data_IF_882466111876
#
_entry.id   IF_882466111876
#
_cell.length_a   1.000
_cell.length_b   1.000
_cell.length_c   1.000
_cell.angle_alpha   90.00
_cell.angle_beta   90.00
_cell.angle_gamma   90.00
#
_symmetry.space_group_name_H-M   'P 1'
#
loop_
_entity.id
_entity.type
_entity.pdbx_description
1 polymer ?
#
# COMPACT_ATOMS: atom_id res chain seq x y z
N UNK A 1 -25.64 30.90 -5.79
CA UNK A 1 -24.98 29.95 -6.83
C UNK A 1 -23.51 29.78 -7.12
N UNK A 2 -22.77 31.03 -7.12
CA UNK A 2 -21.36 30.45 -7.50
C UNK A 2 -21.18 30.42 -6.55
N UNK A 3 -20.99 31.61 -5.43
CA UNK A 3 -20.39 31.18 -3.59
C UNK A 3 -20.55 30.08 -3.13
N UNK A 4 -21.33 28.96 -3.35
CA UNK A 4 -21.87 27.95 -2.82
C UNK A 4 -21.12 26.76 -3.85
N UNK A 5 -20.59 26.72 -5.34
CA UNK A 5 -19.94 26.12 -5.95
C UNK A 5 -18.36 26.32 -5.58
N UNK A 6 -17.96 27.92 -5.08
CA UNK A 6 -16.25 28.04 -4.60
C UNK A 6 -16.41 27.33 -3.33
N UNK A 7 -17.22 27.54 -2.33
CA UNK A 7 -17.08 27.34 -1.34
C UNK A 7 -16.55 25.02 -1.29
N UNK A 8 -17.91 24.19 -2.23
CA UNK A 8 -17.42 23.00 -2.26
C UNK A 8 -16.30 22.72 -2.77
N UNK A 9 -15.76 23.67 -4.18
CA UNK A 9 -14.40 23.33 -4.24
C UNK A 9 -13.17 23.89 -3.29
N UNK A 10 -13.41 24.59 -2.45
CA UNK A 10 -12.64 24.74 -0.88
C UNK A 10 -12.43 23.77 -0.11
N UNK A 11 -13.43 23.04 -0.23
CA UNK A 11 -14.36 21.76 0.98
C UNK A 11 -13.34 20.82 -0.03
N UNK A 12 -13.52 20.13 -0.87
CA UNK A 12 -12.82 18.94 -1.31
C UNK A 12 -11.03 19.51 -1.66
N UNK A 13 -10.93 20.78 -1.55
CA UNK A 13 -9.44 21.00 -2.10
C UNK A 13 -8.77 20.69 -0.64
N UNK A 14 -9.61 20.86 0.65
CA UNK A 14 -9.10 21.28 2.27
C UNK A 14 -8.72 19.34 2.34
N UNK A 15 -9.89 18.72 1.56
CA UNK A 15 -9.60 17.26 1.62
C UNK A 15 -8.45 16.71 1.10
N UNK A 16 -8.16 16.75 -0.06
CA UNK A 16 -6.84 16.82 -0.89
C UNK A 16 -5.86 17.62 -0.71
N UNK A 17 -5.94 17.71 0.79
CA UNK A 17 -4.25 18.64 0.96
C UNK A 17 -3.49 17.60 1.66
N UNK A 18 -3.80 16.93 1.88
CA UNK A 18 -3.18 15.19 3.19
C UNK A 18 -2.44 14.26 1.95
N UNK A 19 -2.11 14.97 0.83
CA UNK A 19 -1.58 14.37 -0.04
C UNK A 19 -0.53 12.97 -0.14
N UNK A 20 0.15 13.23 0.91
CA UNK A 20 1.27 12.61 1.57
C UNK A 20 -0.04 11.34 2.32
N UNK A 21 -0.61 11.43 3.17
CA UNK A 21 -1.11 9.96 3.79
C UNK A 21 -2.41 9.41 2.61
N UNK A 22 -2.91 9.90 2.08
CA UNK A 22 -3.71 9.15 0.84
C UNK A 22 -2.75 8.34 0.16
N UNK A 23 -1.03 8.79 -0.08
CA UNK A 23 -0.46 7.82 -0.75
C UNK A 23 0.07 6.55 0.24
N UNK A 24 -0.01 6.46 1.67
CA UNK A 24 0.00 5.51 2.59
C UNK A 24 -1.35 4.76 2.48
N UNK A 25 -2.67 5.35 2.39
CA UNK A 25 -3.73 4.49 2.15
C UNK A 25 -3.51 3.50 0.95
N UNK A 26 -3.38 4.34 0.08
CA UNK A 26 -3.28 3.21 -1.22
C UNK A 26 -1.96 2.23 -0.65
N UNK A 27 -1.11 2.53 -0.70
CA UNK A 27 0.36 1.23 -0.17
C UNK A 27 -0.33 0.27 0.80
N UNK A 28 -0.80 0.57 1.62
CA UNK A 28 -1.42 0.26 2.44
C UNK A 28 -2.50 -1.08 2.43
N UNK A 29 -3.52 -0.83 1.45
CA UNK A 29 -4.72 -1.34 0.84
C UNK A 29 -4.11 -2.46 -0.23
N UNK A 30 -2.98 -1.94 -1.07
CA UNK A 30 -2.00 -2.86 -2.11
C UNK A 30 -1.65 -3.76 -1.30
N UNK A 31 -0.93 -3.63 -0.28
CA UNK A 31 -0.61 -4.60 0.51
C UNK A 31 -1.38 -6.02 1.29
N UNK A 32 -2.26 -5.36 1.85
CA UNK A 32 -3.23 -5.63 1.96
C UNK A 32 -3.57 -7.42 0.80
N UNK A 33 -4.07 -6.99 -0.21
CA UNK A 33 -4.09 -7.23 -1.63
C UNK A 33 -2.69 -8.50 -1.59
N UNK A 34 -1.76 -8.10 -1.45
CA UNK A 34 -0.55 -8.66 -2.12
C UNK A 34 -0.06 -9.61 -0.75
N UNK A 35 -0.99 -9.42 0.20
CA UNK A 35 -0.35 -10.84 1.46
C UNK A 35 -1.61 -11.77 1.25
N UNK A 36 -2.48 -11.83 0.40
CA UNK A 36 -3.71 -12.90 0.68
C UNK A 36 -3.32 -14.10 -0.44
N UNK A 37 -2.02 -13.61 -1.39
CA UNK A 37 -1.69 -14.73 -2.36
C UNK A 37 -0.92 -15.49 -1.79
N UNK A 38 0.12 -15.12 -0.72
CA UNK A 38 0.93 -16.01 -0.19
C UNK A 38 0.20 -16.33 0.91
N UNK A 39 -1.07 -16.00 1.47
CA UNK A 39 -1.55 -17.19 2.59
C UNK A 39 -2.33 -18.32 1.74
N UNK A 40 -2.87 -17.69 0.49
CA UNK A 40 -3.91 -18.96 -0.08
C UNK A 40 -2.86 -19.85 -0.83
N UNK A 41 -1.29 -19.77 -0.71
CA UNK A 41 -0.75 -20.55 -1.10
C UNK A 41 -0.09 -21.79 -0.42
N UNK A 42 -0.01 -20.80 1.17
CA UNK A 42 0.34 -21.52 2.26
C UNK A 42 -0.64 -22.62 2.53
N UNK A 43 -1.60 -22.91 2.44
CA UNK A 43 -3.16 -23.52 2.20
C UNK A 43 -2.83 -24.78 1.01
N UNK A 44 -2.32 -24.35 -0.17
CA UNK A 44 -2.64 -24.74 -1.13
C UNK A 44 -1.60 -25.47 -1.59
N UNK A 45 -0.37 -26.37 -0.87
CA UNK A 45 1.13 -26.79 -1.32
C UNK A 45 0.97 -28.25 -1.18
N UNK A 46 0.69 -28.91 -2.23
CA UNK A 46 0.44 -30.21 -1.76
C UNK A 46 1.92 -30.99 -2.20
N UNK A 47 2.99 -30.16 -2.83
CA UNK A 47 4.11 -30.67 -2.95
C UNK A 47 5.30 -30.47 -2.07
N UNK A 48 6.24 -31.37 -1.74
CA UNK A 48 7.29 -31.11 -0.95
C UNK A 48 8.61 -30.45 -0.80
N UNK A 49 8.30 -29.53 -2.04
CA UNK A 49 9.90 -28.92 -2.83
C UNK A 49 9.64 -27.63 -2.15
N UNK A 50 10.04 -26.84 -0.89
CA UNK A 50 10.27 -25.48 -0.42
C UNK A 50 9.05 -25.27 0.33
N UNK A 51 7.80 -25.76 0.28
CA UNK A 51 6.75 -25.04 0.87
C UNK A 51 6.79 -24.15 1.67
N UNK A 52 6.93 -24.07 3.42
CA UNK A 52 7.02 -23.09 3.97
C UNK A 52 8.01 -22.12 3.72
N UNK A 53 8.97 -22.79 3.96
CA UNK A 53 10.19 -21.31 3.16
C UNK A 53 9.86 -20.43 2.23
N UNK A 54 9.66 -21.04 0.97
CA UNK A 54 9.39 -20.22 -0.20
C UNK A 54 8.31 -19.02 0.42
N UNK A 55 7.19 -19.39 0.80
CA UNK A 55 6.64 -18.08 1.20
C UNK A 55 6.97 -17.58 2.34
N UNK A 56 7.54 -18.10 3.14
CA UNK A 56 8.56 -17.14 4.05
C UNK A 56 9.54 -15.50 3.16
N UNK A 57 10.19 -16.63 2.05
CA UNK A 57 11.13 -15.37 1.08
C UNK A 57 10.18 -14.74 0.41
N UNK A 58 9.03 -15.27 -0.27
CA UNK A 58 7.70 -14.31 -0.32
C UNK A 58 7.24 -13.06 0.15
N UNK A 59 7.19 -13.33 1.72
CA UNK A 59 6.40 -12.59 2.57
C UNK A 59 7.28 -11.58 2.63
N UNK A 60 9.00 -12.00 3.07
CA UNK A 60 10.07 -11.22 3.26
C UNK A 60 10.40 -10.41 2.26
N UNK A 61 10.39 -10.45 0.76
CA UNK A 61 10.33 -9.44 -0.34
C UNK A 61 9.37 -8.73 -0.78
N UNK A 62 8.36 -9.16 -0.65
CA UNK A 62 7.07 -8.12 -0.19
C UNK A 62 7.14 -7.21 0.63
N UNK A 63 7.35 -7.21 1.65
CA UNK A 63 7.88 -6.59 2.73
C UNK A 63 9.00 -5.51 2.57
N UNK A 64 10.42 -6.25 1.75
CA UNK A 64 11.31 -5.27 1.42
C UNK A 64 10.76 -4.23 0.58
N UNK A 65 10.32 -4.41 -0.27
CA UNK A 65 9.52 -3.55 -1.72
C UNK A 65 8.86 -2.65 -1.21
N UNK A 66 7.87 -3.18 -0.23
CA UNK A 66 7.41 -2.18 0.60
C UNK A 66 7.76 -1.53 1.58
N UNK A 67 8.98 -1.60 2.38
CA UNK A 67 9.67 -0.50 2.91
C UNK A 67 10.51 0.48 2.38
N UNK A 68 11.36 -0.26 1.29
CA UNK A 68 11.74 0.79 0.20
C UNK A 68 10.85 1.29 -0.43
N UNK A 69 9.56 1.26 -1.23
CA UNK A 69 8.82 2.23 -1.75
C UNK A 69 8.63 3.34 -0.44
N UNK A 70 8.14 3.18 0.64
CA UNK A 70 7.71 3.73 1.53
C UNK A 70 9.00 4.81 2.06
N UNK A 71 9.97 4.40 2.53
CA UNK A 71 11.09 4.84 2.44
C UNK A 71 11.33 6.03 0.89
N UNK A 72 11.53 5.66 -0.22
CA UNK A 72 11.32 6.52 -1.23
C UNK A 72 10.43 7.53 -1.14
N UNK A 73 9.29 7.17 -0.88
CA UNK A 73 8.16 8.75 -0.77
C UNK A 73 8.52 9.39 0.17
N UNK A 74 8.89 8.83 1.50
CA UNK A 74 9.36 9.49 2.37
C UNK A 74 10.53 10.54 2.11
N UNK A 75 11.66 10.09 1.68
CA UNK A 75 12.72 11.00 1.57
C UNK A 75 12.03 11.92 -0.32
N UNK A 76 11.61 11.18 -1.00
CA UNK A 76 11.22 12.29 -1.61
C UNK A 76 10.15 13.59 -1.30
N UNK A 77 9.51 13.16 -0.43
CA UNK A 77 8.22 14.35 -0.23
C UNK A 77 8.65 14.79 1.17
N UNK A 78 9.07 14.44 2.12
CA UNK A 78 10.01 15.14 3.37
C UNK A 78 10.95 16.34 3.38
N UNK A 79 11.04 16.63 1.58
CA UNK A 79 11.27 18.13 1.28
C UNK A 79 10.30 18.61 0.39
#
# INVERSE_FOLDING_TARGET
MIDLFINYLLLIKSFMKKRHEQKLIILSVALVIAFSIPISLLFNSEKEVFGYPMILVYLFAVWMISILISFVIVKKYGE
#
